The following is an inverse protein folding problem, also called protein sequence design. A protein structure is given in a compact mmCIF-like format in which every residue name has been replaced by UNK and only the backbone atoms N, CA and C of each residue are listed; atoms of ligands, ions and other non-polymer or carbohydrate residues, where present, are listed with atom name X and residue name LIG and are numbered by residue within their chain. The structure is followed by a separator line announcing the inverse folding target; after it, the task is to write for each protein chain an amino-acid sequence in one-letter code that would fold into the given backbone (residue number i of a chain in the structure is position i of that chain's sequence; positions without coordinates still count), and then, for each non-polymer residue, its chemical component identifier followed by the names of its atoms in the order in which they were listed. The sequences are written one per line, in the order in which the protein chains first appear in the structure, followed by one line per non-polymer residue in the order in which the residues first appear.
data_IF_521097377676
#
_entry.id   IF_521097377676
#
_cell.length_a   1.000
_cell.length_b   1.000
_cell.length_c   1.000
_cell.angle_alpha   90.00
_cell.angle_beta   90.00
_cell.angle_gamma   90.00
#
_symmetry.space_group_name_H-M   'P 1'
#
loop_
_entity.id
_entity.type
_entity.pdbx_description
1 polymer ?
#
# COMPACT_ATOMS: atom_id res chain seq x y z
N UNK A 1 -5.24 7.44 -26.38
CA UNK A 1 -4.19 7.61 -25.70
C UNK A 1 -3.50 6.38 -25.41
N UNK A 2 -3.92 5.53 -25.73
CA UNK A 2 -3.46 3.63 -24.97
C UNK A 2 -2.49 3.28 -26.33
N UNK A 3 -3.17 3.69 -28.00
CA UNK A 3 -2.90 2.83 -28.67
C UNK A 3 -1.57 3.05 -28.93
N UNK A 4 -0.92 4.20 -29.20
CA UNK A 4 0.79 4.32 -29.41
C UNK A 4 1.26 3.38 -28.42
N UNK A 5 1.15 3.44 -27.17
CA UNK A 5 1.98 2.63 -25.97
C UNK A 5 1.58 1.15 -26.22
N UNK A 6 0.17 0.85 -26.54
CA UNK A 6 0.11 -1.13 -27.09
C UNK A 6 0.40 -1.46 -28.18
N UNK A 7 1.08 -0.49 -29.15
CA UNK A 7 1.55 -0.85 -30.52
C UNK A 7 3.11 -1.06 -30.15
N UNK A 8 3.80 -0.32 -29.05
CA UNK A 8 4.96 -1.00 -28.42
C UNK A 8 4.83 -2.24 -28.09
N UNK A 9 5.89 -3.36 -28.57
CA UNK A 9 5.89 -4.70 -27.88
C UNK A 9 6.15 -4.79 -26.76
N UNK A 10 7.68 -3.72 -26.39
CA UNK A 10 8.63 -3.93 -25.02
C UNK A 10 7.39 -2.92 -23.92
N UNK A 11 6.39 -2.22 -24.37
CA UNK A 11 5.63 -1.71 -23.28
C UNK A 11 4.83 -2.59 -23.14
N UNK A 12 3.96 -3.09 -24.10
CA UNK A 12 2.94 -4.22 -23.74
C UNK A 12 3.62 -5.30 -22.88
N UNK A 13 4.77 -5.93 -23.16
CA UNK A 13 5.54 -6.83 -22.26
C UNK A 13 5.91 -6.50 -20.83
N UNK A 14 6.07 -5.76 -20.76
CA UNK A 14 6.45 -4.93 -19.38
C UNK A 14 4.71 -4.41 -18.94
N UNK A 15 3.95 -4.33 -19.73
CA UNK A 15 3.03 -4.25 -18.46
C UNK A 15 1.93 -5.68 -18.07
N UNK A 16 2.19 -6.27 -19.12
CA UNK A 16 1.41 -7.79 -19.01
C UNK A 16 2.23 -7.96 -17.95
N UNK A 17 3.24 -8.13 -17.74
CA UNK A 17 4.79 -9.26 -16.67
C UNK A 17 4.13 -8.35 -15.81
N UNK A 18 4.24 -6.73 -15.69
CA UNK A 18 3.87 -5.89 -14.00
C UNK A 18 2.59 -6.53 -13.39
N UNK A 19 1.76 -6.69 -14.24
CA UNK A 19 0.48 -6.86 -13.88
C UNK A 19 0.33 -8.49 -13.05
N UNK A 20 1.14 -9.46 -14.23
CA UNK A 20 1.21 -11.14 -13.65
C UNK A 20 1.78 -10.75 -11.98
N UNK A 21 3.09 -10.17 -11.88
CA UNK A 21 3.59 -10.32 -11.02
C UNK A 21 3.19 -9.68 -9.64
N UNK A 22 2.14 -8.65 -9.60
CA UNK A 22 1.54 -7.87 -9.03
C UNK A 22 0.35 -9.03 -8.72
N UNK A 23 -0.31 -9.67 -9.08
CA UNK A 23 -1.42 -10.65 -9.06
C UNK A 23 -0.75 -11.62 -7.94
N UNK A 24 0.43 -11.85 -8.65
CA UNK A 24 0.57 -13.48 -7.75
C UNK A 24 1.37 -13.12 -6.20
N UNK A 25 2.15 -11.68 -6.50
CA UNK A 25 2.74 -11.25 -5.20
C UNK A 25 1.26 -10.59 -4.35
N UNK A 26 -0.04 -10.61 -4.96
CA UNK A 26 -0.85 -10.02 -4.04
C UNK A 26 -1.70 -11.68 -3.45
N UNK A 27 -1.68 -12.41 -4.37
CA UNK A 27 -1.59 -13.88 -3.96
C UNK A 27 -0.81 -14.59 -3.18
N UNK A 28 0.25 -14.37 -2.48
CA UNK A 28 1.60 -15.02 -2.29
C UNK A 28 1.19 -13.84 -0.83
N UNK A 29 0.77 -12.37 -1.13
CA UNK A 29 0.81 -11.95 0.37
C UNK A 29 -0.28 -12.31 0.86
N UNK A 30 -1.70 -12.48 0.47
CA UNK A 30 -3.05 -12.92 1.20
C UNK A 30 -2.49 -14.25 1.96
N UNK A 31 -2.04 -15.34 1.22
CA UNK A 31 -1.67 -16.23 1.76
C UNK A 31 -0.60 -16.29 2.76
N UNK A 32 0.40 -14.93 3.02
CA UNK A 32 1.25 -14.77 3.91
C UNK A 32 0.86 -14.66 4.74
N UNK A 33 -0.29 -13.96 5.10
CA UNK A 33 -0.81 -13.38 6.35
C UNK A 33 -1.93 -14.08 7.32
N UNK A 34 -1.96 -15.00 6.49
CA UNK A 34 -2.88 -16.83 7.63
C UNK A 34 -1.62 -17.16 8.34
N UNK A 35 -0.70 -16.83 7.67
CA UNK A 35 0.85 -17.52 7.94
C UNK A 35 1.06 -16.71 9.44
N UNK A 36 1.64 -15.29 9.35
CA UNK A 36 1.41 -14.86 10.22
C UNK A 36 0.74 -14.08 11.05
N UNK A 37 -0.83 -14.33 11.13
CA UNK A 37 -1.65 -14.42 12.27
C UNK A 37 -1.64 -15.44 12.95
N UNK A 38 -1.33 -16.95 12.55
CA UNK A 38 -1.09 -17.69 12.71
C UNK A 38 0.17 -18.21 13.77
N UNK A 39 1.25 -17.58 13.23
CA UNK A 39 2.48 -17.48 14.14
C UNK A 39 2.45 -16.46 15.67
N UNK A 40 3.40 -16.86 16.47
CA UNK A 40 3.88 -15.77 17.80
C UNK A 40 4.54 -14.57 17.16
N UNK A 41 3.86 -13.33 17.88
CA UNK A 41 4.92 -11.78 17.53
C UNK A 41 5.58 -12.09 18.92
N UNK A 42 6.16 -10.63 18.78
CA UNK A 42 6.30 -9.78 19.63
C UNK A 42 5.67 -8.27 20.29
N UNK A 43 5.07 -8.13 21.43
CA UNK A 43 4.44 -7.28 21.67
C UNK A 43 5.56 -6.24 21.57
N UNK A 44 5.19 -5.00 21.17
CA UNK A 44 6.05 -3.55 21.25
C UNK A 44 5.32 -2.78 22.39
N UNK A 45 5.85 -1.83 23.24
CA UNK A 45 5.93 -0.93 24.26
C UNK A 45 5.84 0.60 23.23
N UNK A 46 4.31 0.83 23.04
CA UNK A 46 3.95 1.71 22.49
C UNK A 46 3.21 2.86 23.32
N UNK A 47 4.45 3.77 23.78
CA UNK A 47 3.80 5.06 24.77
C UNK A 47 2.59 6.16 24.44
N UNK A 48 2.44 5.80 22.61
CA UNK A 48 1.52 6.84 22.18
C UNK A 48 0.01 6.26 22.24
N UNK A 49 0.28 4.75 22.03
CA UNK A 49 -0.77 4.13 22.17
C UNK A 49 -1.22 3.92 23.65
N UNK A 50 -1.03 4.32 24.81
CA UNK A 50 -1.36 4.11 26.14
C UNK A 50 -1.76 5.57 26.71
N UNK A 51 -1.81 6.89 25.61
CA UNK A 51 -2.41 8.27 25.82
C UNK A 51 -3.39 8.14 25.52
N UNK A 52 -4.41 7.05 25.10
CA UNK A 52 -6.09 7.32 24.45
C UNK A 52 -6.76 6.18 24.61
N UNK A 53 -8.09 6.00 25.30
CA UNK A 53 -8.36 4.76 24.77
C UNK A 53 -8.57 4.93 22.99
N UNK A 54 -9.22 3.65 22.09
CA UNK A 54 -9.21 3.62 20.84
C UNK A 54 -10.92 4.16 20.32
N UNK A 55 -10.76 4.65 19.51
CA UNK A 55 -11.97 4.95 18.75
C UNK A 55 -12.23 4.52 17.13
N UNK A 56 -13.26 4.19 17.09
CA UNK A 56 -14.01 2.91 15.75
C UNK A 56 -13.92 4.44 14.68
N UNK A 57 -12.80 4.36 13.40
CA UNK A 57 -12.90 5.22 12.95
C UNK A 57 -13.13 4.43 11.28
N UNK A 58 -13.27 2.83 11.38
CA UNK A 58 -13.55 1.94 10.29
C UNK A 58 -14.21 2.41 9.36
N UNK A 59 -15.00 3.43 9.26
CA UNK A 59 -15.68 4.06 7.74
C UNK A 59 -15.38 5.37 7.47
N UNK A 60 -14.38 6.19 8.21
CA UNK A 60 -13.70 6.68 8.08
C UNK A 60 -12.16 6.55 6.96
N UNK A 61 -11.94 5.87 7.85
CA UNK A 61 -10.55 5.09 7.05
C UNK A 61 -11.16 4.18 5.72
N UNK A 62 -12.09 3.32 5.57
CA UNK A 62 -12.21 2.49 4.39
C UNK A 62 -13.17 3.75 2.99
N UNK A 63 -13.25 4.28 3.87
CA UNK A 63 -14.12 5.56 2.70
C UNK A 63 -13.45 5.99 2.08
N UNK A 64 -12.04 6.68 3.19
CA UNK A 64 -11.11 7.53 2.53
C UNK A 64 -9.95 7.06 1.66
N UNK A 65 -9.62 5.34 1.91
CA UNK A 65 -8.96 4.93 1.22
C UNK A 65 -9.60 4.06 -0.42
N UNK A 66 -10.95 3.67 -0.54
CA UNK A 66 -11.53 3.74 -1.48
C UNK A 66 -11.68 4.69 -2.13
N UNK A 67 -11.84 5.96 -2.03
CA UNK A 67 -12.01 7.04 -2.51
C UNK A 67 -10.82 7.05 -3.46
N UNK A 68 -9.88 7.67 -2.90
CA UNK A 68 -8.93 8.12 -2.76
C UNK A 68 -8.03 6.97 -4.06
N UNK A 69 -7.95 5.16 -4.41
CA UNK A 69 -7.94 4.79 -4.94
C UNK A 69 -8.60 4.60 -6.31
N UNK A 70 -10.41 4.85 -6.15
CA UNK A 70 -10.87 4.62 -7.07
C UNK A 70 -10.80 6.27 -7.75
N UNK A 71 -10.18 7.47 -7.06
CA UNK A 71 -9.76 8.83 -8.07
C UNK A 71 -7.81 8.42 -8.45
N UNK A 72 -7.56 7.56 -7.90
CA UNK A 72 -6.39 7.13 -8.29
C UNK A 72 -6.26 6.61 -9.51
N UNK A 73 -7.07 5.84 -9.67
CA UNK A 73 -7.02 4.59 -10.55
C UNK A 73 -7.73 5.47 -11.68
N UNK A 74 -8.59 6.58 -11.72
CA UNK A 74 -9.03 7.67 -12.59
C UNK A 74 -8.21 8.35 -12.69
N UNK A 75 -7.33 9.04 -12.61
CA UNK A 75 -6.05 9.76 -12.78
C UNK A 75 -5.34 8.99 -13.54
N UNK A 76 -4.99 8.01 -12.77
CA UNK A 76 -3.72 7.39 -13.49
C UNK A 76 -3.86 6.01 -14.86
N UNK A 77 -5.52 6.01 -14.90
CA UNK A 77 -5.32 5.01 -16.70
C UNK A 77 -5.28 6.30 -17.82
N UNK A 78 -5.58 7.66 -17.27
CA UNK A 78 -4.99 8.48 -19.04
C UNK A 78 -3.46 8.71 -18.74
N UNK A 79 -2.49 7.94 -18.11
CA UNK A 79 -1.41 8.05 -18.23
C UNK A 79 -0.45 6.31 -18.22
N UNK A 80 -0.63 5.64 -19.09
CA UNK A 80 -0.18 4.47 -18.84
C UNK A 80 1.13 4.24 -18.29
N UNK A 81 1.95 5.02 -18.71
CA UNK A 81 3.05 4.99 -18.01
C UNK A 81 3.49 5.08 -16.69
N UNK A 82 2.85 5.95 -15.95
CA UNK A 82 2.48 6.54 -14.77
C UNK A 82 1.58 5.23 -13.93
N UNK A 83 0.44 4.81 -14.50
CA UNK A 83 -0.11 3.45 -14.26
C UNK A 83 1.21 2.19 -14.38
N UNK A 84 1.55 1.98 -15.17
CA UNK A 84 2.59 0.90 -14.95
C UNK A 84 3.50 1.30 -13.75
N UNK A 85 4.28 2.38 -14.01
CA UNK A 85 4.67 2.47 -12.58
C UNK A 85 4.46 2.34 -11.36
N UNK A 86 3.45 2.95 -11.16
CA UNK A 86 2.24 2.57 -9.85
C UNK A 86 1.87 0.84 -9.24
N UNK A 87 1.74 0.09 -10.36
CA UNK A 87 1.82 -0.98 -10.33
C UNK A 87 3.35 -1.59 -10.09
N UNK A 88 4.23 -1.57 -10.87
CA UNK A 88 4.99 -2.15 -10.01
C UNK A 88 5.60 -1.49 -8.90
N UNK A 89 5.40 -0.43 -8.70
CA UNK A 89 6.12 0.55 -7.33
C UNK A 89 4.80 -0.11 -6.15
N UNK A 90 3.95 -1.07 -6.10
CA UNK A 90 2.97 -1.27 -5.17
C UNK A 90 3.36 -2.56 -5.36
N UNK A 91 3.89 -3.24 -6.37
CA UNK A 91 4.28 -4.63 -6.19
C UNK A 91 5.87 -4.70 -5.09
N UNK A 92 6.43 -3.88 -5.18
CA UNK A 92 7.63 -3.77 -4.61
C UNK A 92 7.21 -3.43 -3.09
N UNK A 93 6.12 -2.41 -2.64
CA UNK A 93 5.70 -2.25 -1.69
C UNK A 93 5.02 -3.98 -1.02
N UNK A 94 4.39 -4.35 -1.75
CA UNK A 94 3.92 -5.85 -0.80
C UNK A 94 5.17 -6.30 -0.76
N UNK A 95 5.88 -6.97 -1.78
CA UNK A 95 7.08 -7.71 -1.52
C UNK A 95 8.03 -7.03 0.25
N UNK A 96 7.79 -5.77 0.03
CA UNK A 96 9.06 -5.55 1.16
C UNK A 96 8.07 -5.30 2.27
N UNK A 97 6.66 -5.73 2.14
CA UNK A 97 5.66 -5.42 3.48
C UNK A 97 6.23 -7.21 3.45
N UNK A 98 6.08 -8.06 2.67
CA UNK A 98 6.25 -9.63 3.02
C UNK A 98 7.25 -9.82 4.00
N UNK A 99 8.56 -9.46 3.42
CA UNK A 99 9.81 -9.40 4.36
C UNK A 99 10.04 -8.58 5.51
N UNK A 100 8.98 -7.30 5.59
CA UNK A 100 9.24 -6.93 6.87
C UNK A 100 8.25 -7.46 7.85
N UNK A 101 7.00 -7.71 7.69
CA UNK A 101 6.59 -8.46 8.64
C UNK A 101 7.21 -9.95 8.93
N UNK A 102 7.50 -10.74 8.21
CA UNK A 102 8.94 -11.77 7.91
C UNK A 102 9.80 -12.00 9.16
N UNK A 103 10.53 -10.61 9.03
CA UNK A 103 11.48 -10.19 9.73
C UNK A 103 10.98 -9.84 11.26
N UNK A 104 9.85 -8.77 11.50
CA UNK A 104 9.60 -8.10 12.59
C UNK A 104 8.29 -8.51 12.65
N UNK A 105 7.85 -9.54 13.43
CA UNK A 105 6.71 -10.33 13.64
C UNK A 105 6.10 -9.70 14.96
N UNK A 106 5.34 -8.68 14.75
CA UNK A 106 4.57 -8.13 15.65
C UNK A 106 3.28 -8.70 16.47
N UNK A 107 3.22 -8.67 17.36
CA UNK A 107 1.17 -8.84 18.13
C UNK A 107 0.73 -7.52 17.81
N UNK A 108 -0.65 -8.53 17.67
CA UNK A 108 -1.32 -6.84 17.79
C UNK A 108 -1.51 -5.86 18.96
N UNK A 109 -1.59 -4.94 18.43
CA UNK A 109 -1.65 -3.57 19.41
C UNK A 109 -2.93 -3.97 20.86
N UNK A 110 -2.55 -3.24 21.81
CA UNK A 110 -3.38 -4.00 22.86
C UNK A 110 -4.86 -2.75 22.83
N UNK A 111 -5.63 -3.88 23.09
CA UNK A 111 -7.32 -2.68 22.88
C UNK A 111 -7.44 -2.84 21.65
N UNK A 112 -6.74 -3.27 20.48
CA UNK A 112 -7.36 -2.77 18.88
C UNK A 112 -8.49 -3.37 18.54
N UNK A 113 -9.21 -2.06 18.23
CA UNK A 113 -10.76 -2.26 17.22
C UNK A 113 -10.26 -3.42 16.16
N UNK A 114 -10.98 -3.95 15.62
CA UNK A 114 -10.35 -4.88 14.60
C UNK A 114 -10.87 -4.12 13.11
N UNK A 115 -10.35 -3.77 12.26
CA UNK A 115 -10.91 -2.97 11.13
C UNK A 115 -11.52 -3.75 10.43
N UNK A 116 -12.40 -4.18 10.28
CA UNK A 116 -13.58 -4.61 9.69
C UNK A 116 -13.57 -4.14 8.27
N UNK A 117 -13.48 -4.52 6.98
CA UNK A 117 -13.58 -4.16 5.91
C UNK A 117 -15.30 -4.15 5.69
N UNK A 118 -16.49 -3.12 5.55
CA UNK A 118 -17.54 -2.74 5.45
C UNK A 118 -18.25 -3.55 4.06
N UNK A 119 -17.72 -3.64 3.18
CA UNK A 119 -17.78 -4.17 1.53
C UNK A 119 -17.41 -5.43 1.88
N UNK A 120 -16.53 -6.15 2.52
CA UNK A 120 -15.70 -7.79 2.79
C UNK A 120 -17.45 -8.08 3.62
N UNK A 121 -17.69 -7.35 4.43
CA UNK A 121 -18.50 -8.05 5.75
C UNK A 121 -20.12 -7.96 5.29
N UNK A 122 -20.06 -7.10 4.19
CA UNK A 122 -21.72 -7.18 3.68
C UNK A 122 -21.47 -8.38 2.42
N UNK A 123 -20.59 -8.79 2.20
CA UNK A 123 -20.07 -9.85 0.80
C UNK A 123 -19.94 -11.04 1.30
N UNK A 124 -19.54 -11.50 2.77
CA UNK A 124 -19.02 -12.38 3.71
C UNK A 124 -18.80 -12.36 4.97
N UNK A 125 -18.30 -14.00 5.63
CA UNK A 125 -17.84 -13.97 6.88
C UNK A 125 -16.10 -13.76 6.95
N UNK A 126 -15.28 -12.88 6.84
CA UNK A 126 -14.24 -13.09 6.32
C UNK A 126 -13.53 -13.00 7.83
N UNK A 127 -12.69 -13.91 8.63
CA UNK A 127 -11.75 -13.09 9.54
C UNK A 127 -10.99 -12.06 9.57
N UNK A 128 -11.21 -11.46 10.59
CA UNK A 128 -10.57 -9.90 9.93
C UNK A 128 -8.93 -10.40 10.91
N UNK A 129 -7.95 -10.26 9.92
CA UNK A 129 -6.59 -9.93 10.47
C UNK A 129 -6.26 -9.48 11.61
N UNK A 130 -5.84 -9.41 11.68
CA UNK A 130 -5.20 -8.56 13.27
C UNK A 130 -3.44 -8.27 13.01
N UNK A 131 -2.81 -9.09 12.66
CA UNK A 131 -1.40 -9.55 12.60
C UNK A 131 -0.68 -9.05 10.75
N UNK A 132 -1.56 -8.05 10.52
CA UNK A 132 -0.85 -7.33 8.91
C UNK A 132 -0.06 -5.98 9.70
N UNK A 133 0.81 -6.40 10.32
CA UNK A 133 1.77 -5.70 11.45
C UNK A 133 2.99 -4.84 10.77
N UNK A 134 3.65 -4.29 10.46
CA UNK A 134 4.71 -3.41 9.85
C UNK A 134 5.11 -3.68 8.57
N UNK A 135 4.60 -2.48 7.89
CA UNK A 135 4.68 -1.18 7.90
C UNK A 135 3.39 -1.09 7.76
N UNK A 136 2.59 0.18 7.89
CA UNK A 136 0.97 0.12 7.49
C UNK A 136 0.36 0.39 5.72
N UNK A 137 -0.25 -0.65 5.59
CA UNK A 137 -0.76 -0.61 4.04
C UNK A 137 -1.23 0.25 3.65
N UNK A 138 -2.08 0.55 4.20
CA UNK A 138 -3.17 2.03 3.97
C UNK A 138 -2.69 3.28 4.10
N UNK A 139 -1.24 3.04 4.70
CA UNK A 139 -0.91 4.57 4.58
C UNK A 139 0.24 4.54 3.60
N UNK A 140 0.65 3.35 3.10
CA UNK A 140 1.54 3.49 2.18
C UNK A 140 1.36 3.77 0.86
N UNK A 141 -0.07 2.96 0.71
CA UNK A 141 -0.62 2.93 -0.90
C UNK A 141 -1.51 4.46 -0.58
N UNK A 142 -1.48 4.78 -0.08
CA UNK A 142 -1.78 6.75 -0.30
C UNK A 142 -1.22 7.79 -0.24
N UNK A 143 0.43 7.36 0.26
CA UNK A 143 1.62 7.81 0.28
C UNK A 143 2.17 7.89 -1.21
N UNK A 144 1.96 6.28 -1.82
CA UNK A 144 2.43 6.19 -3.39
C UNK A 144 1.48 6.16 -4.04
N UNK A 145 0.73 7.04 -4.01
CA UNK A 145 -0.84 7.40 -5.01
C UNK A 145 0.03 8.98 -5.15
N UNK A 146 0.18 9.56 -3.94
CA UNK A 146 1.10 10.86 -3.83
C UNK A 146 2.11 11.28 -4.31
N UNK A 147 3.28 10.10 -4.74
CA UNK A 147 4.11 10.12 -5.35
C UNK A 147 4.39 10.23 -6.62
N UNK A 148 3.44 9.08 -7.21
CA UNK A 148 2.91 8.77 -8.65
C UNK A 148 2.43 9.84 -9.85
N UNK A 149 0.90 10.12 -8.95
CA UNK A 149 0.04 11.43 -9.16
C UNK A 149 0.76 12.60 -9.95
N UNK A 150 0.29 12.54 -11.42
CA UNK A 150 1.32 14.63 -11.64
C UNK A 150 0.18 15.14 -11.27
N UNK A 151 -1.27 15.51 -11.00
CA UNK A 151 -1.78 16.68 -10.65
C UNK A 151 -1.65 16.98 -9.29
N UNK A 152 -1.00 18.83 -9.07
CA UNK A 152 -0.69 19.02 -7.87
C UNK A 152 -1.66 19.13 -6.71
N UNK A 153 -3.15 19.22 -7.35
CA UNK A 153 -4.34 18.75 -6.34
C UNK A 153 -4.64 17.39 -5.80
N UNK A 154 -4.44 16.34 -6.81
CA UNK A 154 -4.26 15.95 -6.83
C UNK A 154 -3.13 14.98 -5.46
N UNK A 155 -2.06 15.43 -5.32
CA UNK A 155 -1.10 15.26 -4.94
C UNK A 155 -1.51 15.64 -3.34
N UNK A 156 -1.78 16.81 -3.37
CA UNK A 156 -2.25 17.09 -1.62
C UNK A 156 -3.32 16.17 -0.85
N UNK A 157 -4.25 16.15 -2.20
CA UNK A 157 -5.27 15.40 -1.74
C UNK A 157 -4.99 14.09 -1.36
N UNK A 158 -4.00 13.11 -2.01
CA UNK A 158 -3.45 11.91 -1.34
C UNK A 158 -2.41 12.13 -0.29
N UNK A 159 -1.48 13.29 -0.27
CA UNK A 159 -0.83 13.32 0.88
C UNK A 159 -1.70 13.72 2.60
N UNK A 160 -2.87 14.37 2.11
CA UNK A 160 -3.90 14.42 3.14
C UNK A 160 -4.36 13.77 3.60
N UNK A 161 -4.77 12.42 2.88
CA UNK A 161 -5.78 11.75 3.13
C UNK A 161 -4.39 10.59 3.78
N UNK A 162 -3.22 10.40 3.15
CA UNK A 162 -2.47 9.54 4.02
C UNK A 162 -2.31 10.02 5.38
N UNK A 163 -2.23 11.39 5.49
CA UNK A 163 -1.97 12.10 6.63
C UNK A 163 -3.28 11.50 8.09
N UNK A 164 -4.26 11.82 7.26
CA UNK A 164 -5.54 11.53 8.24
C UNK A 164 -6.03 10.25 8.55
N UNK A 165 -5.22 9.51 7.45
CA UNK A 165 -5.69 7.73 7.60
C UNK A 165 -4.36 7.05 8.70
N UNK A 166 -3.44 7.61 8.34
CA UNK A 166 -2.53 7.09 9.08
C UNK A 166 -3.07 7.18 10.64
N UNK A 167 -3.10 8.70 10.95
CA UNK A 167 -3.58 9.01 12.27
C UNK A 167 -4.66 8.32 12.95
N UNK A 168 -5.90 8.31 11.70
CA UNK A 168 -6.88 7.38 12.41
C UNK A 168 -6.47 5.94 12.54
N UNK A 169 -5.75 5.45 12.28
CA UNK A 169 -5.29 3.88 11.92
C UNK A 169 -4.59 3.77 13.11
N UNK A 170 -3.64 4.67 13.66
CA UNK A 170 -3.04 4.86 14.84
C UNK A 170 -4.13 5.09 16.13
N UNK A 171 -5.50 6.29 16.16
CA UNK A 171 -6.44 6.20 17.16
C UNK A 171 -7.23 5.19 17.24
N UNK A 172 -7.54 4.30 16.23
CA UNK A 172 -8.04 2.87 16.39
C UNK A 172 -7.52 1.85 16.96
N UNK A 173 -6.01 2.12 16.87
CA UNK A 173 -5.25 1.10 17.89
C UNK A 173 -5.08 0.31 16.90
N UNK A 174 -5.29 0.22 15.44
CA UNK A 174 -4.94 -1.06 14.30
C UNK A 174 -3.94 -1.07 13.91
N UNK A 175 -2.24 -0.38 13.95
CA UNK A 175 -1.09 -0.50 13.64
C UNK A 175 -0.60 0.54 15.30
N UNK A 176 0.69 0.15 15.20
CA UNK A 176 1.71 0.04 16.08
C UNK A 176 2.07 1.87 15.55
N UNK A 177 2.20 2.78 15.87
CA UNK A 177 2.99 4.37 15.59
C UNK A 177 3.97 4.22 14.36
N UNK A 178 4.93 2.94 15.20
CA UNK A 178 6.27 2.55 14.01
C UNK A 178 6.40 2.71 12.90
N UNK A 179 4.67 1.84 12.70
CA UNK A 179 4.27 1.22 11.37
C UNK A 179 3.74 2.29 10.21
N UNK A 180 2.78 3.09 11.03
CA UNK A 180 2.59 4.15 10.46
C UNK A 180 3.43 4.90 9.98
N UNK A 181 4.69 5.45 10.87
CA UNK A 181 6.01 6.44 10.53
C UNK A 181 6.75 5.57 9.10
N UNK A 182 6.96 4.43 10.10
CA UNK A 182 7.94 3.44 9.06
C UNK A 182 7.41 3.76 6.89
N UNK A 183 5.54 3.65 6.63
CA UNK A 183 5.91 3.58 5.75
C UNK A 183 5.37 4.58 4.69
N UNK A 184 5.71 6.01 4.99
CA UNK A 184 6.21 6.91 4.08
C UNK A 184 7.64 6.51 3.60
N UNK A 185 8.43 5.94 4.55
CA UNK A 185 10.09 6.12 4.40
C UNK A 185 10.40 4.78 3.37
N UNK A 186 9.62 3.62 3.52
CA UNK A 186 9.64 2.23 2.62
C UNK A 186 8.84 2.28 1.49
N UNK A 187 7.94 3.29 1.35
CA UNK A 187 6.85 3.65 0.18
C UNK A 187 7.88 4.36 -0.97
N UNK A 188 8.39 5.76 -0.08
CA UNK A 188 9.29 6.19 -0.63
C UNK A 188 10.96 5.75 -1.64
N UNK A 189 11.44 5.07 -0.88
CA UNK A 189 12.99 3.62 -1.01
C UNK A 189 12.09 2.57 -2.22
N UNK A 190 10.95 2.09 -2.48
CA UNK A 190 10.34 1.67 -3.41
C UNK A 190 10.41 2.59 -4.28
N UNK A 191 9.33 3.65 -4.11
CA UNK A 191 9.24 4.46 -5.18
C UNK A 191 10.37 5.10 -6.16
N UNK A 192 11.57 5.18 -5.67
CA UNK A 192 12.76 5.51 -5.82
C UNK A 192 13.71 4.58 -6.45
N UNK A 193 13.64 3.64 -6.13
CA UNK A 193 14.17 2.16 -6.97
C UNK A 193 13.74 1.54 -8.46
N UNK A 194 12.34 1.50 -8.14
CA UNK A 194 11.63 0.79 -9.31
C UNK A 194 11.80 2.34 -10.23
N UNK A 195 11.87 3.48 -9.95
CA UNK A 195 11.79 4.15 -10.67
C UNK A 195 13.11 4.74 -11.68
N UNK A 196 14.30 4.13 -11.04
CA UNK A 196 16.03 4.05 -11.32
C UNK A 196 15.67 3.12 -11.97
N UNK A 197 15.19 1.54 -11.91
CA UNK A 197 15.10 0.62 -13.06
C UNK A 197 14.36 0.77 -14.10
N UNK A 198 13.47 2.17 -14.09
CA UNK A 198 12.64 2.48 -15.57
C UNK A 198 13.42 3.17 -16.33
N UNK A 199 13.77 4.19 -15.58
CA UNK A 199 15.05 5.35 -15.98
C UNK A 199 16.40 4.43 -17.36
N UNK A 200 16.99 3.96 -16.18
CA UNK A 200 18.27 2.79 -16.81
C UNK A 200 17.50 2.58 -17.84
N UNK A 201 16.55 1.87 -18.41
CA UNK A 201 16.04 0.99 -19.41
C UNK A 201 15.85 2.42 -20.62
N UNK A 202 15.65 3.43 -20.36
CA UNK A 202 15.16 4.19 -21.41
C UNK A 202 16.68 5.36 -22.06
N UNK A 203 18.00 4.92 -21.29
CA UNK A 203 19.22 5.24 -21.57
C UNK A 203 19.61 4.07 -22.34
N UNK A 204 19.52 3.20 -22.38
CA UNK A 204 20.10 1.67 -23.37
C UNK A 204 19.60 1.48 -24.57
N UNK A 205 18.18 2.36 -24.69
CA UNK A 205 17.43 2.20 -25.63
C UNK A 205 17.64 3.28 -27.14
N UNK A 206 17.94 4.32 -26.65
CA UNK A 206 18.67 5.48 -27.15
C UNK A 206 20.02 5.27 -27.43
N UNK A 207 20.88 4.53 -26.82
CA UNK A 207 22.21 4.22 -27.21
C UNK A 207 22.60 3.09 -28.28
N UNK A 208 21.34 2.62 -28.76
CA UNK A 208 21.32 1.67 -29.81
C UNK A 208 20.71 2.02 -31.06
#
# INVERSE_FOLDING_TARGET
MWKPFLSSSKFRVKFFLSLIILSFSLFAYRNFLDFAEARTGAAIPDPILKLFEPIDLTWLIFGLIYLCLVVGIIALIQNPEKLLLAFQVYTAIVIVRIIGMYLVPFEAPQKLIVLKDPFVELFGSGEALTKDLFFSGHTATLFMLFLVVESKRLKYIFLISAVIVGVSIVLQHVHYVIDVFAAPFFTYVCFIFVSSLNLNKLKHVTSD
#
